data_IF_750753138739
#
_entry.id   IF_750753138739
#
_cell.length_a   1.000
_cell.length_b   1.000
_cell.length_c   1.000
_cell.angle_alpha   90.00
_cell.angle_beta   90.00
_cell.angle_gamma   90.00
#
_symmetry.space_group_name_H-M   'P 1'
#
loop_
_entity.id
_entity.type
_entity.pdbx_description
1 polymer ?
#
# COMPACT_ATOMS: atom_id res chain seq x y z
N UNK A 1 3.52 20.91 25.40
CA UNK A 1 2.72 22.30 25.26
C UNK A 1 1.08 21.92 25.69
N UNK A 2 0.64 22.99 26.13
CA UNK A 2 -0.73 21.82 26.91
C UNK A 2 -2.13 22.45 25.79
N UNK A 3 -2.66 21.40 25.07
CA UNK A 3 -3.91 21.51 24.27
C UNK A 3 -4.87 22.14 24.22
N UNK A 4 -4.98 23.15 25.21
CA UNK A 4 -5.65 24.35 25.44
C UNK A 4 -5.11 25.76 24.38
N UNK A 5 -3.44 25.43 24.14
CA UNK A 5 -2.89 26.51 23.35
C UNK A 5 -3.00 26.37 21.81
N UNK A 6 -3.70 25.62 21.38
CA UNK A 6 -4.81 25.29 19.87
C UNK A 6 -5.42 26.29 20.01
N UNK A 7 -6.78 26.52 20.70
CA UNK A 7 -7.74 26.60 20.80
C UNK A 7 -7.77 28.47 19.97
N UNK A 8 -6.71 29.45 20.35
CA UNK A 8 -6.85 30.74 20.09
C UNK A 8 -6.55 30.60 18.30
N UNK A 9 -5.69 29.46 17.80
CA UNK A 9 -5.95 29.41 16.01
C UNK A 9 -7.17 28.97 15.79
N UNK A 10 -7.62 27.71 16.05
CA UNK A 10 -9.07 27.53 16.08
C UNK A 10 -9.88 28.26 15.98
N UNK A 11 -10.42 28.89 16.64
CA UNK A 11 -11.18 30.02 17.03
C UNK A 11 -11.29 31.01 15.89
N UNK A 12 -10.08 31.43 15.94
CA UNK A 12 -9.88 32.56 15.18
C UNK A 12 -10.07 32.66 13.73
N UNK A 13 -9.83 30.97 13.62
CA UNK A 13 -9.94 30.44 12.04
C UNK A 13 -11.64 30.41 12.05
N UNK A 14 -12.65 29.93 12.50
CA UNK A 14 -13.49 29.96 12.34
C UNK A 14 -14.20 30.68 12.21
N UNK A 15 -14.30 32.10 13.31
CA UNK A 15 -14.79 33.14 13.40
C UNK A 15 -14.44 34.17 11.80
N UNK A 16 -13.12 33.62 11.54
CA UNK A 16 -12.75 34.66 10.19
C UNK A 16 -13.63 34.24 9.01
N UNK A 17 -14.52 32.82 9.40
CA UNK A 17 -15.33 32.29 8.44
C UNK A 17 -16.89 32.66 9.05
N UNK A 18 -17.18 33.44 10.00
CA UNK A 18 -18.13 34.06 10.23
C UNK A 18 -19.14 33.05 11.22
N UNK A 19 -18.28 32.11 11.64
CA UNK A 19 -18.75 31.09 12.67
C UNK A 19 -19.23 31.52 13.93
N UNK A 20 -19.95 31.75 15.10
CA UNK A 20 -20.05 31.35 16.55
C UNK A 20 -19.11 30.40 16.75
N UNK A 21 -18.13 30.85 17.44
CA UNK A 21 -16.98 29.31 18.30
C UNK A 21 -17.63 29.71 19.81
N UNK A 22 -17.47 28.42 20.57
CA UNK A 22 -17.77 27.74 21.87
C UNK A 22 -16.51 26.89 22.28
N UNK A 23 -15.77 27.14 23.24
CA UNK A 23 -15.38 25.61 23.79
C UNK A 23 -15.73 24.91 25.07
N UNK A 24 -15.45 23.82 25.10
CA UNK A 24 -15.52 22.90 25.90
C UNK A 24 -17.41 22.83 26.04
N UNK A 25 -18.18 22.20 25.00
CA UNK A 25 -19.18 22.21 24.69
C UNK A 25 -19.67 20.62 24.75
N UNK A 26 -20.36 19.50 25.72
CA UNK A 26 -20.60 18.32 25.96
C UNK A 26 -19.31 17.71 25.34
N UNK A 27 -18.35 17.43 25.90
CA UNK A 27 -17.19 16.92 25.99
C UNK A 27 -16.38 16.73 24.46
N UNK A 28 -17.30 18.32 24.00
CA UNK A 28 -16.05 18.88 22.27
C UNK A 28 -15.42 19.73 22.55
N UNK A 29 -14.14 19.87 21.88
CA UNK A 29 -13.25 20.88 22.83
C UNK A 29 -13.41 22.42 22.15
N UNK A 30 -13.79 22.10 20.57
CA UNK A 30 -14.39 23.15 20.38
C UNK A 30 -15.65 23.42 19.19
N UNK A 31 -16.61 24.10 19.60
CA UNK A 31 -17.86 23.70 18.71
C UNK A 31 -17.66 25.33 17.77
N UNK A 32 -18.15 25.15 16.45
CA UNK A 32 -18.11 26.51 15.42
C UNK A 32 -19.39 26.32 14.86
N UNK A 33 -20.54 27.16 14.90
CA UNK A 33 -21.76 27.17 14.24
C UNK A 33 -21.89 28.12 13.45
N UNK A 34 -22.20 27.99 12.38
CA UNK A 34 -22.87 29.24 11.69
C UNK A 34 -24.56 28.71 10.90
N UNK A 35 -25.60 29.27 11.14
CA UNK A 35 -26.42 28.78 10.46
C UNK A 35 -27.06 27.92 11.16
N UNK A 36 -27.50 26.75 10.16
CA UNK A 36 -28.04 25.05 10.98
C UNK A 36 -26.58 24.41 10.72
N UNK A 37 -25.43 24.87 10.59
CA UNK A 37 -24.68 24.01 10.47
C UNK A 37 -23.60 24.15 11.86
N UNK A 38 -23.05 22.99 12.15
CA UNK A 38 -22.66 22.51 13.30
C UNK A 38 -21.19 21.47 13.29
N UNK A 39 -20.24 22.85 13.44
CA UNK A 39 -18.91 22.07 12.95
C UNK A 39 -18.15 21.15 14.74
N UNK A 40 -17.66 20.30 14.83
CA UNK A 40 -17.10 19.83 16.06
C UNK A 40 -15.74 19.78 15.43
N UNK A 41 -14.56 20.20 16.71
CA UNK A 41 -13.06 20.32 16.54
C UNK A 41 -12.69 19.56 17.72
N UNK A 42 -11.90 18.83 17.22
CA UNK A 42 -11.15 17.69 18.59
C UNK A 42 -9.59 18.33 18.59
N UNK A 43 -9.04 18.80 19.52
CA UNK A 43 -7.65 19.30 19.89
C UNK A 43 -7.12 18.41 20.09
N UNK A 44 -5.40 18.17 19.55
CA UNK A 44 -4.51 16.95 20.33
C UNK A 44 -2.82 17.68 19.77
N UNK A 45 -2.16 17.72 20.69
CA UNK A 45 -0.73 17.56 20.77
C UNK A 45 -0.09 16.99 19.52
N UNK A 46 -0.88 15.65 18.96
CA UNK A 46 -0.31 15.12 18.25
C UNK A 46 -1.46 14.06 17.32
N UNK A 47 -1.21 13.22 15.99
CA UNK A 47 -2.17 12.59 15.48
C UNK A 47 -2.32 11.21 15.85
N UNK A 48 -2.79 11.14 16.89
CA UNK A 48 -2.85 9.71 17.74
C UNK A 48 -4.33 8.83 17.15
N UNK A 49 -4.13 7.19 17.09
CA UNK A 49 -5.59 6.89 16.96
C UNK A 49 -7.10 7.37 17.89
N UNK A 50 -6.25 7.56 19.47
CA UNK A 50 -7.96 7.89 20.31
C UNK A 50 -8.53 9.41 19.58
N UNK A 51 -7.44 10.15 18.93
CA UNK A 51 -7.77 11.60 18.64
C UNK A 51 -8.66 11.63 17.07
N UNK A 52 -8.77 10.50 16.31
CA UNK A 52 -9.14 9.76 15.36
C UNK A 52 -10.36 8.98 15.69
N UNK A 53 -10.68 8.29 17.15
CA UNK A 53 -11.97 8.11 17.51
C UNK A 53 -12.72 8.87 18.39
N UNK A 54 -12.24 10.17 18.57
CA UNK A 54 -12.88 10.95 19.37
C UNK A 54 -13.72 11.81 17.85
N UNK A 55 -12.49 12.29 16.85
CA UNK A 55 -13.17 12.99 15.51
C UNK A 55 -14.27 11.81 15.27
N UNK A 56 -14.02 10.55 15.03
CA UNK A 56 -15.46 9.45 14.39
C UNK A 56 -16.76 9.69 15.24
N UNK A 57 -16.18 9.45 16.49
CA UNK A 57 -17.52 10.13 17.99
C UNK A 57 -18.23 11.25 17.56
N UNK A 58 -17.15 12.23 17.29
CA UNK A 58 -18.51 13.45 17.15
C UNK A 58 -19.23 13.73 15.83
N UNK A 59 -18.94 12.96 15.00
CA UNK A 59 -19.68 12.55 13.33
C UNK A 59 -21.39 12.20 13.76
N UNK A 60 -21.57 11.73 15.27
CA UNK A 60 -22.84 11.32 15.68
C UNK A 60 -23.63 12.65 15.96
N UNK A 61 -22.87 13.72 15.89
CA UNK A 61 -23.81 14.70 16.32
C UNK A 61 -23.51 16.40 15.98
N UNK A 62 -22.86 16.14 15.31
CA UNK A 62 -22.23 17.10 14.53
C UNK A 62 -21.71 17.21 12.85
N UNK A 63 -22.20 17.89 11.82
CA UNK A 63 -22.56 17.30 10.54
C UNK A 63 -20.92 17.40 9.85
N UNK A 64 -20.21 18.76 10.30
CA UNK A 64 -18.09 18.12 9.60
C UNK A 64 -17.74 18.18 10.85
N UNK A 65 -17.08 17.58 11.22
CA UNK A 65 -15.79 17.47 12.27
C UNK A 65 -14.65 17.82 11.67
N UNK A 66 -13.48 18.38 12.28
CA UNK A 66 -11.94 18.75 12.51
C UNK A 66 -11.43 17.94 13.28
N UNK A 67 -9.76 17.72 13.08
CA UNK A 67 -9.08 17.81 14.01
C UNK A 67 -7.82 18.91 13.96
N UNK A 68 -7.97 18.96 14.98
CA UNK A 68 -6.95 20.02 14.89
C UNK A 68 -5.16 19.65 15.91
N UNK A 69 -4.21 19.83 15.35
CA UNK A 69 -2.99 19.43 15.80
C UNK A 69 -2.17 20.50 15.38
N UNK A 70 -0.93 20.66 15.94
CA UNK A 70 0.06 21.80 16.07
C UNK A 70 0.91 21.97 14.64
N UNK A 71 1.17 22.43 13.87
CA UNK A 71 2.26 22.79 12.54
C UNK A 71 3.00 21.70 12.73
N UNK A 72 3.22 21.19 12.15
CA UNK A 72 5.15 20.21 12.38
C UNK A 72 6.09 21.40 12.11
N UNK A 73 7.34 21.30 12.79
CA UNK A 73 8.58 22.22 12.33
C UNK A 73 8.62 22.19 11.20
N UNK A 74 8.75 20.76 10.58
CA UNK A 74 9.74 20.82 9.62
C UNK A 74 8.50 19.80 8.45
N UNK A 75 7.75 20.06 8.36
CA UNK A 75 6.64 19.80 7.53
C UNK A 75 7.13 19.52 5.73
N UNK A 76 7.09 18.34 5.76
CA UNK A 76 7.41 17.26 3.98
C UNK A 76 6.08 16.81 3.65
N UNK A 77 5.27 16.73 2.67
CA UNK A 77 4.56 16.59 1.82
C UNK A 77 5.00 15.04 1.16
N UNK A 78 5.16 13.88 2.80
CA UNK A 78 6.08 12.72 2.28
C UNK A 78 5.22 11.73 2.15
N UNK A 79 5.02 10.32 1.61
CA UNK A 79 4.31 9.02 1.75
C UNK A 79 3.43 8.77 2.65
N UNK A 80 4.14 9.22 3.98
CA UNK A 80 3.34 8.55 5.33
C UNK A 80 2.13 9.64 5.64
N UNK A 81 2.90 11.13 4.97
CA UNK A 81 1.79 11.93 5.79
C UNK A 81 0.74 12.03 4.05
N UNK A 82 0.79 11.80 2.68
CA UNK A 82 0.16 11.13 2.18
C UNK A 82 -0.94 9.88 2.34
N UNK A 83 -0.56 8.71 3.07
CA UNK A 83 -1.21 8.22 3.74
C UNK A 83 -1.84 8.20 4.71
N UNK A 84 -1.81 9.40 6.01
CA UNK A 84 -2.64 9.61 7.23
C UNK A 84 -4.00 10.55 6.36
N UNK A 85 -3.42 11.20 5.31
CA UNK A 85 -4.46 12.06 4.37
C UNK A 85 -5.69 10.95 3.82
N UNK A 86 -5.39 9.97 3.68
CA UNK A 86 -5.64 8.71 3.16
C UNK A 86 -6.45 8.51 4.07
N UNK A 87 -6.38 8.45 5.49
CA UNK A 87 -7.37 7.44 6.29
C UNK A 87 -7.93 8.70 6.84
N UNK A 88 -7.43 9.98 6.97
CA UNK A 88 -9.02 11.20 7.33
C UNK A 88 -9.86 11.19 6.52
N UNK A 89 -9.09 11.09 5.44
CA UNK A 89 -10.55 10.83 4.09
C UNK A 89 -11.02 9.86 4.50
N UNK A 90 -11.22 8.89 4.23
CA UNK A 90 -11.63 7.35 4.66
C UNK A 90 -12.87 7.76 5.87
N UNK A 91 -12.28 8.23 7.33
CA UNK A 91 -13.08 9.06 8.10
C UNK A 91 -13.72 10.13 8.10
N UNK A 92 -13.86 10.55 7.18
CA UNK A 92 -14.89 11.94 6.64
C UNK A 92 -14.19 12.85 7.24
N UNK A 93 -12.81 12.71 8.21
CA UNK A 93 -12.27 13.91 9.07
C UNK A 93 -11.45 15.13 8.31
N UNK A 94 -12.04 16.42 8.97
CA UNK A 94 -11.02 17.65 8.41
C UNK A 94 -9.75 17.43 9.25
N UNK A 95 -8.55 18.47 9.10
CA UNK A 95 -7.64 18.30 9.62
C UNK A 95 -6.92 19.93 9.51
N UNK A 96 -6.29 20.90 10.83
CA UNK A 96 -6.09 21.75 10.87
C UNK A 96 -4.97 21.60 11.44
N UNK A 97 -3.87 22.23 10.97
CA UNK A 97 -2.43 22.52 11.65
C UNK A 97 -2.28 24.06 12.07
N UNK A 98 -2.19 23.91 13.62
CA UNK A 98 -2.40 25.65 14.04
C UNK A 98 -0.73 25.51 14.56
N UNK A 99 -0.38 26.99 13.54
CA UNK A 99 0.63 27.82 14.35
C UNK A 99 0.38 28.42 15.82
N UNK A 100 0.80 27.70 16.59
CA UNK A 100 0.86 28.44 18.45
C UNK A 100 1.14 29.45 18.33
N UNK A 101 2.78 29.48 17.60
CA UNK A 101 3.90 30.64 18.07
C UNK A 101 2.95 32.09 17.65
N UNK A 102 2.11 31.94 16.39
CA UNK A 102 1.17 33.36 15.37
C UNK A 102 -0.15 32.94 15.82
N UNK A 103 -0.69 31.78 16.66
CA UNK A 103 -2.52 31.85 16.97
C UNK A 103 -2.93 31.75 15.24
N UNK A 104 -2.60 30.56 14.40
CA UNK A 104 -3.07 31.11 13.29
C UNK A 104 -3.69 29.24 13.08
N UNK A 105 -4.85 28.90 12.30
CA UNK A 105 -4.57 27.98 11.99
C UNK A 105 -4.76 27.65 10.31
N UNK A 106 -4.23 26.60 9.75
CA UNK A 106 -4.08 26.11 8.17
C UNK A 106 -5.47 25.02 8.35
N UNK A 107 -6.10 24.88 7.29
CA UNK A 107 -7.02 24.02 6.99
C UNK A 107 -6.24 22.97 5.94
N UNK A 108 -5.75 21.70 6.37
CA UNK A 108 -5.08 21.26 5.71
C UNK A 108 -6.02 19.93 4.79
N UNK A 109 -6.87 19.65 5.04
CA UNK A 109 -8.13 18.15 4.59
C UNK A 109 -9.08 19.18 5.40
N UNK A 110 -10.29 19.47 3.94
CA UNK A 110 -11.48 19.34 4.31
C UNK A 110 -12.35 18.24 4.77
N UNK A 111 -13.28 18.38 5.68
CA UNK A 111 -13.76 17.09 5.96
C UNK A 111 -15.17 16.76 4.57
N UNK A 112 -15.03 15.79 4.30
CA UNK A 112 -16.01 15.27 2.67
C UNK A 112 -16.50 13.79 2.57
N UNK A 113 -17.94 13.70 2.64
CA UNK A 113 -18.11 12.20 2.32
C UNK A 113 -17.20 11.73 0.79
N UNK A 114 -16.76 10.69 1.64
CA UNK A 114 -15.95 9.27 1.06
C UNK A 114 -16.57 8.48 0.06
N UNK A 115 -16.57 8.72 -1.29
CA UNK A 115 -17.13 7.71 -2.00
C UNK A 115 -16.12 6.44 -2.43
N UNK A 116 -16.45 5.54 -1.63
CA UNK A 116 -15.54 4.70 -1.41
C UNK A 116 -15.91 3.35 -3.11
N UNK A 117 -17.16 3.90 -4.28
CA UNK A 117 -17.01 3.02 -5.34
C UNK A 117 -16.23 3.67 -6.29
N UNK A 118 -16.54 5.17 -6.43
CA UNK A 118 -15.31 5.85 -7.31
C UNK A 118 -13.84 5.80 -6.59
N UNK A 119 -13.46 5.67 -5.49
CA UNK A 119 -12.15 5.25 -5.14
C UNK A 119 -11.81 4.18 -5.71
N UNK A 120 -12.62 3.11 -5.52
CA UNK A 120 -12.25 1.55 -6.25
C UNK A 120 -12.30 1.79 -7.74
N UNK A 121 -13.14 2.57 -8.06
CA UNK A 121 -13.41 2.16 -9.65
C UNK A 121 -11.95 2.87 -10.50
N UNK A 122 -11.10 4.14 -9.68
CA UNK A 122 -9.64 4.34 -10.05
C UNK A 122 -8.61 3.22 -10.34
N UNK A 123 -8.68 2.19 -9.20
CA UNK A 123 -8.15 1.10 -9.03
C UNK A 123 -7.95 0.17 -9.58
N UNK A 124 -8.66 -0.32 -10.84
CA UNK A 124 -9.43 -1.26 -11.36
C UNK A 124 -8.11 -1.53 -12.54
N UNK A 125 -7.12 -1.00 -12.77
CA UNK A 125 -6.23 -1.37 -13.62
C UNK A 125 -4.85 -2.45 -12.43
N UNK A 126 -4.68 -1.37 -11.30
CA UNK A 126 -4.15 -1.71 -10.28
C UNK A 126 -4.65 -2.92 -9.68
N UNK A 127 -5.66 -3.69 -9.18
CA UNK A 127 -6.27 -4.49 -9.27
C UNK A 127 -6.36 -5.78 -10.40
N UNK A 128 -6.56 -5.17 -11.38
CA UNK A 128 -6.12 -6.00 -12.62
C UNK A 128 -4.67 -6.45 -12.61
N UNK A 129 -3.36 -5.67 -12.16
CA UNK A 129 -2.43 -6.27 -12.20
C UNK A 129 -2.16 -7.19 -11.52
N UNK A 130 -2.13 -6.63 -10.11
CA UNK A 130 -2.12 -7.18 -8.76
C UNK A 130 -2.84 -8.96 -8.74
N UNK A 131 -4.46 -8.71 -9.63
CA UNK A 131 -4.96 -10.73 -9.75
C UNK A 131 -4.16 -11.07 -11.22
N UNK A 132 -3.44 -10.87 -12.38
CA UNK A 132 -2.38 -11.06 -12.91
C UNK A 132 -0.96 -11.78 -12.24
N UNK A 133 -0.59 -10.89 -11.05
CA UNK A 133 0.40 -11.01 -10.33
C UNK A 133 -0.16 -12.65 -9.42
N UNK A 134 -0.90 -12.71 -8.76
CA UNK A 134 -1.47 -13.55 -8.30
C UNK A 134 -1.98 -15.29 -9.12
N UNK A 135 -2.55 -14.96 -9.86
CA UNK A 135 -2.53 -16.17 -11.08
C UNK A 135 -1.39 -16.41 -11.99
N UNK A 136 -0.37 -15.85 -11.63
CA UNK A 136 0.56 -16.29 -12.10
C UNK A 136 2.08 -17.40 -11.46
N UNK A 137 1.08 -17.38 -9.99
CA UNK A 137 2.15 -18.15 -9.04
C UNK A 137 1.15 -19.27 -9.00
N UNK A 138 1.90 -20.83 -9.49
CA UNK A 138 1.63 -22.26 -9.28
C UNK A 138 2.19 -22.49 -7.96
N UNK A 139 2.75 -22.29 -7.12
CA UNK A 139 3.48 -22.68 -5.62
C UNK A 139 2.86 -21.52 -4.70
N UNK A 140 2.27 -21.51 -3.74
CA UNK A 140 2.06 -20.91 -2.34
C UNK A 140 3.47 -21.10 -1.61
N UNK A 141 4.69 -21.15 -2.10
CA UNK A 141 6.32 -20.84 -1.69
C UNK A 141 6.59 -19.46 -0.86
N UNK A 142 6.03 -18.79 -0.51
CA UNK A 142 5.85 -17.31 0.14
C UNK A 142 4.70 -17.85 1.09
N UNK A 143 4.93 -18.43 2.55
CA UNK A 143 4.50 -18.06 4.09
C UNK A 143 4.81 -16.56 4.05
N UNK A 144 3.77 -15.77 4.64
CA UNK A 144 4.25 -13.95 5.05
C UNK A 144 5.19 -14.12 5.96
N UNK A 145 6.41 -13.23 5.84
CA UNK A 145 7.15 -12.90 6.68
C UNK A 145 8.35 -13.30 6.96
N UNK A 146 9.21 -14.23 6.01
CA UNK A 146 10.24 -14.43 6.08
C UNK A 146 11.42 -13.50 5.66
N UNK A 147 12.16 -12.58 6.37
CA UNK A 147 12.97 -11.79 5.93
C UNK A 147 14.22 -12.37 5.02
N UNK A 148 14.24 -13.74 4.92
CA UNK A 148 15.71 -13.74 4.83
C UNK A 148 15.39 -15.16 3.08
N UNK A 149 14.15 -15.63 3.14
CA UNK A 149 14.15 -15.72 1.55
C UNK A 149 13.73 -14.69 0.42
N UNK A 150 15.04 -15.51 -1.19
CA UNK A 150 14.68 -14.44 -1.64
C UNK A 150 13.44 -14.23 -2.74
N UNK A 151 13.29 -13.25 -2.77
CA UNK A 151 11.78 -13.11 -3.38
C UNK A 151 11.31 -14.51 -4.44
N UNK A 152 10.68 -15.11 -4.56
CA UNK A 152 10.22 -15.71 -6.00
C UNK A 152 9.40 -14.95 -6.87
N UNK A 153 9.78 -14.56 -7.97
CA UNK A 153 9.06 -13.95 -9.20
C UNK A 153 8.38 -14.99 -9.44
N UNK A 154 7.19 -14.37 -10.49
CA UNK A 154 6.74 -15.17 -11.38
C UNK A 154 7.83 -15.62 -12.76
N UNK A 155 8.55 -15.11 -13.03
CA UNK A 155 9.90 -15.15 -14.08
C UNK A 155 10.76 -16.63 -13.86
N UNK A 156 11.14 -16.09 -11.96
CA UNK A 156 12.04 -17.12 -11.67
C UNK A 156 11.58 -18.53 -11.26
N UNK A 157 9.82 -18.93 -11.08
CA UNK A 157 9.27 -19.98 -10.77
C UNK A 157 9.13 -20.76 -12.14
N UNK A 158 9.09 -19.92 -13.14
CA UNK A 158 9.27 -20.51 -14.76
C UNK A 158 10.21 -20.91 -15.23
N UNK A 159 11.20 -19.86 -14.66
CA UNK A 159 12.59 -20.57 -15.54
C UNK A 159 13.21 -21.79 -14.35
N UNK A 160 13.02 -22.09 -12.86
CA UNK A 160 13.27 -23.18 -12.46
C UNK A 160 12.21 -24.51 -12.65
N UNK A 161 10.89 -24.10 -13.30
CA UNK A 161 10.08 -25.21 -14.22
C UNK A 161 11.04 -25.29 -15.40
N UNK A 162 11.38 -24.58 -16.06
CA UNK A 162 12.15 -25.00 -17.46
C UNK A 162 13.42 -25.89 -16.95
N UNK A 163 14.28 -25.20 -15.85
CA UNK A 163 15.62 -26.50 -15.48
C UNK A 163 14.89 -27.78 -14.92
N UNK A 164 13.67 -28.30 -14.27
CA UNK A 164 13.33 -29.29 -13.87
C UNK A 164 12.88 -30.05 -15.11
N UNK A 165 12.18 -29.48 -16.39
CA UNK A 165 12.11 -30.49 -17.51
C UNK A 165 13.44 -30.71 -18.15
N UNK A 166 14.17 -29.55 -18.37
CA UNK A 166 15.31 -30.10 -18.41
C UNK A 166 16.01 -31.34 -18.02
N UNK A 167 16.32 -31.18 -16.64
CA UNK A 167 16.61 -32.41 -16.11
C UNK A 167 16.50 -33.80 -16.42
N UNK A 168 14.74 -33.90 -16.65
CA UNK A 168 14.08 -35.26 -17.20
C UNK A 168 14.12 -35.08 -18.82
N UNK A 169 14.59 -34.21 -19.36
CA UNK A 169 14.45 -34.29 -20.80
C UNK A 169 15.99 -34.66 -21.49
N UNK A 170 16.45 -33.86 -20.60
CA UNK A 170 18.07 -33.73 -21.37
C UNK A 170 17.98 -32.45 -22.11
N UNK A 171 17.22 -32.19 -22.95
CA UNK A 171 17.12 -30.91 -23.98
C UNK A 171 15.79 -30.63 -24.05
N UNK A 172 15.62 -29.40 -24.32
CA UNK A 172 13.74 -28.92 -24.63
C UNK A 172 13.91 -27.69 -25.52
N UNK A 173 13.05 -27.82 -26.27
CA UNK A 173 12.55 -26.32 -27.03
C UNK A 173 11.76 -25.82 -26.96
N UNK A 174 11.66 -24.37 -27.53
CA UNK A 174 10.42 -23.33 -27.19
C UNK A 174 9.13 -23.91 -27.23
N UNK A 175 8.73 -24.66 -27.76
CA UNK A 175 7.74 -26.12 -28.12
C UNK A 175 7.22 -26.37 -26.78
N UNK A 176 8.39 -27.19 -26.30
CA UNK A 176 7.55 -27.88 -24.54
C UNK A 176 7.77 -27.27 -23.72
N UNK A 177 7.87 -26.40 -23.63
CA UNK A 177 7.90 -24.74 -22.42
C UNK A 177 6.41 -24.44 -22.64
N UNK A 178 5.88 -24.41 -24.02
CA UNK A 178 4.33 -24.00 -24.31
C UNK A 178 3.06 -24.82 -24.18
N UNK A 179 3.58 -26.06 -24.56
CA UNK A 179 2.89 -27.28 -24.13
C UNK A 179 2.63 -27.49 -22.53
N UNK A 180 3.32 -27.29 -21.61
CA UNK A 180 3.14 -26.77 -20.15
C UNK A 180 2.73 -25.43 -19.63
N UNK A 181 2.13 -24.74 -20.64
CA UNK A 181 1.91 -23.15 -20.42
C UNK A 181 3.10 -22.20 -19.94
N UNK A 182 4.37 -22.75 -19.78
CA UNK A 182 5.56 -21.63 -19.53
C UNK A 182 6.08 -21.04 -21.09
N UNK A 183 6.64 -19.68 -20.46
CA UNK A 183 7.01 -18.42 -21.66
C UNK A 183 8.24 -19.16 -22.19
N UNK A 184 7.70 -19.34 -23.39
CA UNK A 184 9.19 -19.74 -24.32
C UNK A 184 10.32 -18.75 -23.88
N UNK A 185 9.80 -17.70 -24.26
CA UNK A 185 11.24 -16.78 -24.03
C UNK A 185 12.31 -16.95 -22.98
N UNK A 186 12.12 -17.66 -22.13
CA UNK A 186 13.01 -17.74 -20.77
C UNK A 186 14.06 -18.41 -21.41
N UNK A 187 13.87 -19.39 -22.41
CA UNK A 187 15.26 -19.98 -22.84
C UNK A 187 16.66 -18.85 -23.44
N UNK A 188 15.73 -18.18 -24.39
CA UNK A 188 16.59 -17.10 -25.19
C UNK A 188 16.80 -15.88 -24.08
N UNK A 189 15.64 -15.28 -23.13
CA UNK A 189 15.77 -14.27 -22.41
C UNK A 189 16.92 -14.95 -20.89
N UNK A 190 17.31 -15.91 -20.61
CA UNK A 190 18.24 -16.62 -19.97
C UNK A 190 18.90 -15.57 -18.66
N UNK A 191 18.01 -14.97 -17.95
CA UNK A 191 18.86 -13.85 -16.98
C UNK A 191 18.96 -14.84 -16.09
N UNK A 192 19.17 -15.94 -15.90
CA UNK A 192 20.25 -16.54 -14.41
C UNK A 192 21.35 -17.33 -15.66
N UNK A 193 21.38 -17.47 -16.68
CA UNK A 193 22.49 -17.81 -17.38
C UNK A 193 22.25 -19.68 -17.26
N UNK A 194 21.44 -19.94 -16.74
CA UNK A 194 21.10 -21.48 -16.79
C UNK A 194 20.93 -22.32 -17.73
N UNK A 195 20.48 -21.48 -19.33
CA UNK A 195 20.64 -22.03 -20.35
C UNK A 195 21.44 -22.55 -21.41
N UNK A 196 21.89 -23.18 -22.08
CA UNK A 196 22.56 -22.91 -23.20
C UNK A 196 22.02 -23.79 -24.09
N UNK A 197 21.90 -22.71 -25.48
CA UNK A 197 21.70 -23.37 -26.54
C UNK A 197 22.73 -23.96 -27.99
N UNK A 198 22.43 -25.05 -27.65
CA UNK A 198 23.26 -26.11 -28.71
C UNK A 198 22.97 -26.07 -30.13
N UNK A 199 21.43 -25.72 -30.43
CA UNK A 199 21.28 -26.01 -32.09
C UNK A 199 19.82 -25.52 -32.26
N UNK A 200 19.44 -24.85 -33.09
CA UNK A 200 18.49 -24.19 -33.75
C UNK A 200 17.51 -24.45 -32.89
N UNK A 201 16.95 -23.12 -32.04
CA UNK A 201 15.87 -23.94 -31.57
C UNK A 201 15.80 -25.33 -30.05
N UNK A 202 17.06 -25.57 -29.78
CA UNK A 202 17.05 -26.95 -28.85
C UNK A 202 18.12 -26.25 -27.31
N UNK A 203 17.95 -26.47 -26.53
CA UNK A 203 18.82 -26.11 -25.29
C UNK A 203 18.96 -27.03 -24.73
N UNK A 204 19.96 -27.27 -23.74
CA UNK A 204 20.45 -27.76 -22.72
C UNK A 204 20.29 -26.45 -21.35
N UNK A 205 21.01 -27.42 -20.38
CA UNK A 205 20.88 -26.77 -19.09
C UNK A 205 22.24 -26.77 -19.20
N UNK A 206 23.10 -25.57 -18.74
CA UNK A 206 24.58 -25.39 -18.71
C UNK A 206 25.62 -25.82 -17.64
N UNK A 207 26.11 -26.42 -17.80
CA UNK A 207 27.30 -26.88 -17.03
C UNK A 207 27.92 -26.34 -16.04
N UNK A 208 28.53 -24.89 -16.44
CA UNK A 208 28.72 -23.98 -15.96
C UNK A 208 27.55 -22.96 -14.62
N UNK A 209 26.80 -23.42 -14.83
CA UNK A 209 25.08 -22.72 -13.79
C UNK A 209 25.47 -22.00 -13.33
N UNK A 210 24.87 -20.88 -13.26
CA UNK A 210 25.25 -20.01 -12.17
C UNK A 210 25.38 -20.25 -10.50
N UNK A 211 26.22 -19.88 -9.57
CA UNK A 211 26.16 -19.73 -8.55
C UNK A 211 24.68 -20.14 -7.26
N UNK A 212 24.04 -19.00 -7.97
CA UNK A 212 22.81 -18.90 -7.79
C UNK A 212 21.94 -20.42 -7.96
N UNK A 213 22.40 -21.23 -8.64
CA UNK A 213 21.07 -22.12 -8.83
C UNK A 213 21.04 -23.21 -7.90
N UNK A 214 22.10 -23.71 -6.64
CA UNK A 214 22.35 -24.64 -5.46
C UNK A 214 21.49 -23.99 -5.04
N UNK A 215 20.79 -22.95 -4.91
CA UNK A 215 20.09 -22.12 -3.55
C UNK A 215 18.58 -22.47 -3.90
N UNK A 216 18.14 -22.65 -5.02
CA UNK A 216 17.23 -23.24 -5.69
C UNK A 216 17.10 -24.92 -5.77
N UNK A 217 18.13 -25.43 -5.60
CA UNK A 217 17.46 -26.79 -5.78
C UNK A 217 16.28 -27.95 -5.05
N UNK A 218 15.73 -27.25 -3.84
CA UNK A 218 15.03 -28.26 -3.38
C UNK A 218 13.85 -27.67 -4.05
N UNK A 219 13.80 -26.33 -4.49
CA UNK A 219 12.25 -25.98 -5.51
C UNK A 219 12.30 -26.66 -6.63
N UNK A 220 13.41 -27.15 -7.68
CA UNK A 220 13.36 -27.80 -8.57
C UNK A 220 12.93 -29.34 -8.39
N UNK A 221 13.52 -29.93 -7.59
CA UNK A 221 13.42 -31.32 -7.32
C UNK A 221 11.60 -30.66 -6.99
N UNK A 222 11.00 -30.21 -6.24
CA UNK A 222 9.60 -29.84 -5.74
C UNK A 222 8.76 -29.78 -7.02
N UNK A 223 9.44 -29.12 -8.27
CA UNK A 223 8.65 -28.62 -9.23
C UNK A 223 8.69 -30.31 -10.32
N UNK A 224 9.99 -30.86 -10.81
CA UNK A 224 9.85 -32.17 -11.05
C UNK A 224 8.90 -33.14 -10.53
N UNK A 225 8.93 -33.43 -9.33
CA UNK A 225 7.85 -34.24 -8.60
C UNK A 225 6.67 -33.82 -8.99
N UNK A 226 6.32 -32.38 -9.11
CA UNK A 226 4.80 -32.16 -9.88
C UNK A 226 4.38 -32.07 -11.05
N UNK A 227 5.54 -32.23 -11.78
CA UNK A 227 5.45 -32.11 -13.46
C UNK A 227 5.17 -33.55 -13.51
N UNK A 228 6.09 -34.48 -13.11
CA UNK A 228 6.50 -35.64 -13.72
C UNK A 228 5.67 -36.98 -13.07
N UNK A 229 5.48 -36.79 -12.06
CA UNK A 229 4.38 -38.07 -11.09
C UNK A 229 3.32 -37.86 -10.78
N UNK A 230 2.71 -37.42 -11.67
CA UNK A 230 1.29 -37.68 -12.00
C UNK A 230 1.05 -38.78 -13.29
#
# INVERSE_FOLDING_TARGET
>A
MKETNLYEGVKKYFESLGFLVRAEVKDIDVCAIKEDLLIGVELKNNLTVDLLVQGTLRQKVCDLVYIAVPRPKRFKKNREFSNTLHLLRRLELGLLFVDVDKGMAEEILEPAYFNLDKARSALVNRRKALLKEIKGRSLSLNQGGSSRTRLMTAYREESLKAVAILLEKGSVAPKDLKELGLKSTILRDNYYGWFKKIARGTYVLDDCKSDDYECYRDYISEFRSVLFLM
#
